data_IF_440800862365
#
_entry.id   IF_440800862365
#
_cell.length_a   1.000
_cell.length_b   1.000
_cell.length_c   1.000
_cell.angle_alpha   90.00
_cell.angle_beta   90.00
_cell.angle_gamma   90.00
#
_symmetry.space_group_name_H-M   'P 1'
#
loop_
_entity.id
_entity.type
_entity.pdbx_description
1 polymer ?
#
# COMPACT_ATOMS: atom_id res chain seq x y z
N UNK A 1 -4.31 1.97 15.43
CA UNK A 1 -4.58 1.11 14.05
C UNK A 1 -3.57 -0.08 14.54
N UNK A 2 -4.15 -0.84 14.85
CA UNK A 2 -3.37 -2.29 14.71
C UNK A 2 -2.31 -3.19 13.67
N UNK A 3 -1.82 -1.79 13.43
CA UNK A 3 -1.30 -2.75 11.55
C UNK A 3 0.11 -3.98 12.55
N UNK A 4 -0.06 -5.06 11.94
CA UNK A 4 0.62 -6.48 12.53
C UNK A 4 1.19 -7.03 11.08
N UNK A 5 1.27 -8.21 11.79
CA UNK A 5 2.59 -9.29 10.51
C UNK A 5 1.06 -9.90 9.95
N UNK A 6 1.22 -10.08 8.74
CA UNK A 6 0.29 -10.75 8.08
C UNK A 6 -0.05 -9.67 6.97
N UNK A 7 -0.30 -8.23 7.96
CA UNK A 7 -1.32 -7.40 6.90
C UNK A 7 -0.07 -6.44 5.94
N UNK A 8 -0.77 -6.81 4.29
CA UNK A 8 -0.60 -6.20 3.28
C UNK A 8 -0.55 -5.09 2.92
N UNK A 9 0.48 -4.18 2.58
CA UNK A 9 0.38 -3.15 2.10
C UNK A 9 0.59 -2.74 0.58
N UNK A 10 -0.42 -2.19 0.00
CA UNK A 10 -0.36 -1.71 -1.45
C UNK A 10 -0.11 -0.30 -1.53
N UNK A 11 1.20 0.17 -2.02
CA UNK A 11 1.51 1.33 -2.26
C UNK A 11 1.70 2.44 -3.29
N UNK A 12 0.84 3.15 -3.00
CA UNK A 12 0.47 4.73 -4.52
C UNK A 12 1.27 5.44 -4.18
N UNK A 13 1.25 6.48 -5.86
CA UNK A 13 2.17 7.40 -5.41
C UNK A 13 2.05 8.02 -6.88
N UNK A 14 2.19 9.59 -6.76
CA UNK A 14 1.71 10.43 -7.34
C UNK A 14 3.25 10.39 -9.15
N UNK A 15 2.17 9.65 -9.79
CA UNK A 15 3.09 9.88 -11.21
C UNK A 15 2.31 10.77 -12.22
N UNK A 16 3.92 11.16 -13.24
CA UNK A 16 3.34 11.95 -14.36
C UNK A 16 4.23 11.24 -15.98
N UNK A 17 3.05 11.44 -16.85
CA UNK A 17 3.70 10.63 -18.23
C UNK A 17 4.07 11.73 -18.87
N UNK A 18 5.19 12.03 -18.47
CA UNK A 18 6.12 12.61 -19.53
C UNK A 18 6.40 12.37 -21.07
N UNK A 19 6.11 11.44 -21.80
CA UNK A 19 5.82 11.08 -23.17
C UNK A 19 4.55 11.33 -23.72
N UNK A 20 3.52 11.21 -22.82
CA UNK A 20 1.94 12.28 -23.43
C UNK A 20 1.66 13.41 -22.66
N UNK A 21 1.58 14.64 -22.97
CA UNK A 21 0.85 16.00 -22.04
C UNK A 21 0.11 15.07 -21.28
N UNK A 22 0.04 14.11 -20.56
CA UNK A 22 -0.60 13.18 -20.30
C UNK A 22 -1.00 14.29 -18.34
N UNK A 23 -2.06 13.70 -17.52
CA UNK A 23 -2.52 14.38 -16.70
C UNK A 23 -1.54 13.68 -15.10
N UNK A 24 -1.35 14.48 -14.27
CA UNK A 24 -1.04 13.67 -12.70
C UNK A 24 -1.89 12.46 -12.87
N UNK A 25 -1.12 11.52 -12.22
CA UNK A 25 -2.20 10.24 -11.88
C UNK A 25 -1.62 9.87 -10.70
N UNK A 26 -2.59 8.95 -9.76
CA UNK A 26 -1.92 8.31 -8.58
C UNK A 26 -2.19 6.58 -9.26
N UNK A 27 -0.84 5.92 -8.42
CA UNK A 27 -0.68 4.97 -9.27
C UNK A 27 -0.29 4.01 -8.45
N UNK A 28 -0.61 2.84 -8.15
CA UNK A 28 0.06 1.49 -7.29
C UNK A 28 1.35 1.31 -7.76
N UNK A 29 2.33 1.22 -7.30
CA UNK A 29 4.27 1.10 -7.77
C UNK A 29 4.42 -0.32 -7.15
N UNK A 30 4.08 -0.71 -5.77
CA UNK A 30 4.38 -1.46 -5.36
C UNK A 30 3.74 -2.53 -3.84
N UNK A 31 4.08 -3.02 -3.43
CA UNK A 31 3.57 -4.22 -2.10
C UNK A 31 4.49 -4.64 -1.31
N UNK A 32 3.96 -4.93 -0.05
CA UNK A 32 4.80 -4.98 0.78
C UNK A 32 3.63 -5.82 1.87
N UNK A 33 3.85 -7.36 2.34
CA UNK A 33 3.32 -8.05 3.33
C UNK A 33 4.31 -8.03 4.55
N UNK A 34 3.73 -7.78 5.48
CA UNK A 34 4.73 -7.69 6.96
C UNK A 34 5.01 -9.19 7.74
N UNK A 35 5.98 -9.30 7.93
CA UNK A 35 6.89 -10.55 8.95
C UNK A 35 7.14 -10.08 9.78
N UNK A 36 7.45 -8.87 10.07
CA UNK A 36 8.10 -8.54 11.16
C UNK A 36 7.85 -6.71 11.51
N UNK A 37 7.67 -6.12 12.86
CA UNK A 37 8.13 -5.14 12.87
C UNK A 37 8.82 -4.83 13.95
N UNK A 38 9.77 -3.05 13.73
CA UNK A 38 10.65 -3.20 14.65
C UNK A 38 10.57 -1.59 14.82
N UNK A 39 10.45 -1.50 16.61
CA UNK A 39 9.89 -0.59 17.02
C UNK A 39 10.56 0.42 18.06
N UNK A 40 11.03 1.58 18.07
CA UNK A 40 12.09 2.32 18.57
C UNK A 40 13.39 2.08 17.57
N UNK A 41 14.24 3.51 17.97
CA UNK A 41 15.57 3.76 17.11
C UNK A 41 16.76 2.93 17.53
N UNK A 42 16.82 2.36 19.18
CA UNK A 42 17.97 1.00 19.26
C UNK A 42 17.63 0.09 18.83
N UNK A 43 16.56 -0.50 18.75
CA UNK A 43 15.89 -1.94 17.97
C UNK A 43 16.21 -1.51 16.44
N UNK A 44 15.66 -0.82 15.95
CA UNK A 44 16.24 -0.69 14.36
C UNK A 44 17.67 -0.80 14.47
N UNK A 45 18.40 -0.05 15.18
CA UNK A 45 19.64 0.51 14.82
C UNK A 45 20.39 -1.31 15.14
N UNK A 46 20.29 -1.77 15.99
CA UNK A 46 20.56 -2.96 16.13
C UNK A 46 20.03 -4.17 15.36
N UNK A 47 19.11 -4.18 14.15
CA UNK A 47 18.75 -5.02 13.58
C UNK A 47 19.05 -4.66 12.67
N UNK A 48 19.71 -3.48 11.68
CA UNK A 48 20.28 -2.92 10.86
C UNK A 48 21.17 -3.67 10.44
N UNK A 49 21.98 -3.12 11.90
CA UNK A 49 23.51 -3.36 11.75
C UNK A 49 23.82 -4.79 11.67
N UNK A 50 23.00 -5.58 12.47
CA UNK A 50 22.68 -7.48 12.11
C UNK A 50 23.10 -7.40 10.85
N UNK A 51 22.09 -6.98 9.76
CA UNK A 51 21.76 -7.26 8.95
C UNK A 51 22.80 -6.97 7.81
N UNK A 52 23.47 -6.08 7.83
CA UNK A 52 24.23 -5.22 7.49
C UNK A 52 23.55 -4.38 6.11
N UNK A 53 22.55 -3.84 6.73
CA UNK A 53 21.73 -2.62 5.72
C UNK A 53 22.15 -1.43 6.05
N UNK A 54 21.88 -0.68 5.07
CA UNK A 54 21.94 0.67 5.26
C UNK A 54 20.50 1.30 4.87
N UNK A 55 20.28 2.12 6.12
CA UNK A 55 19.10 2.68 6.19
C UNK A 55 18.61 3.76 7.14
N UNK A 56 18.05 5.12 6.17
CA UNK A 56 17.85 5.81 7.31
C UNK A 56 17.66 6.65 8.70
N UNK A 57 16.66 5.61 8.69
CA UNK A 57 15.70 5.30 10.33
C UNK A 57 16.86 4.37 11.00
N UNK A 58 17.96 4.44 10.88
CA UNK A 58 19.42 3.68 11.26
C UNK A 58 20.48 4.72 11.70
N UNK A 59 20.05 6.27 10.89
CA UNK A 59 21.31 7.00 10.91
C UNK A 59 20.70 8.01 11.62
N UNK A 60 22.09 8.75 11.38
CA UNK A 60 21.82 10.02 12.67
C UNK A 60 21.63 10.15 13.79
N UNK A 61 21.17 11.44 14.15
CA UNK A 61 20.34 11.22 15.46
C UNK A 61 18.39 10.95 15.18
N UNK A 62 18.45 10.01 15.74
CA UNK A 62 17.34 9.12 15.53
C UNK A 62 16.37 9.51 17.13
N UNK A 63 16.85 10.20 17.86
CA UNK A 63 16.15 10.72 19.31
C UNK A 63 15.10 11.52 19.18
N UNK A 64 14.99 12.05 18.16
CA UNK A 64 13.61 12.87 17.53
C UNK A 64 12.95 12.09 16.46
N UNK A 65 12.84 10.65 16.80
CA UNK A 65 11.56 9.96 15.90
C UNK A 65 10.90 9.25 17.05
N UNK A 66 9.71 9.75 17.61
CA UNK A 66 8.74 9.72 18.34
C UNK A 66 8.82 8.38 18.33
N UNK A 67 8.20 8.00 17.40
CA UNK A 67 7.83 6.44 16.58
C UNK A 67 8.52 6.07 15.63
N UNK A 68 9.75 6.00 16.08
CA UNK A 68 10.57 5.14 14.91
C UNK A 68 10.05 3.61 14.77
N UNK A 69 9.64 3.34 13.33
CA UNK A 69 9.73 2.06 12.73
C UNK A 69 9.63 1.40 11.62
N UNK A 70 10.25 0.39 11.66
CA UNK A 70 10.41 -0.30 10.84
C UNK A 70 9.48 -1.67 9.85
N UNK A 71 9.48 -2.04 8.92
CA UNK A 71 8.56 -2.87 8.34
C UNK A 71 9.51 -3.98 7.78
N UNK A 72 9.38 -4.89 7.98
CA UNK A 72 10.41 -6.30 7.84
C UNK A 72 9.42 -7.01 6.82
N UNK A 73 9.15 -6.99 5.13
CA UNK A 73 9.10 -7.83 4.16
C UNK A 73 8.74 -9.11 4.40
N UNK A 74 7.86 -9.85 4.27
CA UNK A 74 7.65 -11.19 4.07
C UNK A 74 8.73 -11.76 2.77
N UNK A 75 9.03 -13.12 2.78
CA UNK A 75 9.88 -13.59 2.10
C UNK A 75 8.93 -14.03 0.55
N UNK A 76 7.75 -14.48 0.62
CA UNK A 76 6.81 -15.08 -0.30
C UNK A 76 5.52 -14.42 0.33
N UNK A 77 4.54 -14.07 -0.34
CA UNK A 77 3.28 -13.86 -0.21
C UNK A 77 1.96 -14.79 0.52
N UNK A 78 1.45 -14.73 1.20
CA UNK A 78 0.92 -15.80 1.86
C UNK A 78 -0.22 -15.51 2.31
N UNK A 79 -1.78 -15.91 2.13
CA UNK A 79 -2.92 -15.74 2.71
C UNK A 79 -3.34 -16.69 3.19
N UNK A 80 -3.35 -16.63 4.46
CA UNK A 80 -4.35 -17.57 5.53
C UNK A 80 -3.22 -18.65 5.72
N UNK A 81 -1.77 -18.58 5.61
CA UNK A 81 -0.61 -19.34 5.82
C UNK A 81 -0.87 -20.28 4.53
N UNK A 82 -1.18 -19.64 3.43
CA UNK A 82 -1.28 -20.47 1.73
C UNK A 82 -0.18 -19.21 1.09
N UNK A 83 0.78 -19.89 0.59
CA UNK A 83 1.80 -19.29 -0.18
C UNK A 83 0.65 -19.12 -1.29
N UNK A 84 0.78 -17.44 -1.81
CA UNK A 84 0.00 -17.29 -3.22
C UNK A 84 1.01 -16.88 -4.20
N UNK A 85 2.05 -16.30 -4.05
CA UNK A 85 2.93 -15.89 -4.27
C UNK A 85 4.57 -15.67 -3.86
N UNK A 86 5.43 -15.86 -4.87
CA UNK A 86 7.19 -16.02 -4.91
C UNK A 86 7.94 -14.85 -4.24
N UNK A 87 7.52 -13.83 -3.99
CA UNK A 87 7.69 -12.49 -3.31
C UNK A 87 6.80 -11.92 -2.60
N UNK A 88 6.67 -11.49 -1.05
CA UNK A 88 5.86 -11.07 -0.11
C UNK A 88 5.80 -9.28 -0.19
N UNK A 89 6.98 -9.19 -1.04
CA UNK A 89 7.21 -7.69 -1.16
C UNK A 89 7.92 -6.86 -2.71
N UNK A 90 7.64 -5.90 -3.11
CA UNK A 90 7.95 -5.80 -4.53
C UNK A 90 7.72 -4.28 -5.01
N UNK A 91 8.09 -4.52 -6.63
CA UNK A 91 7.78 -3.00 -6.89
C UNK A 91 6.87 -3.63 -8.13
N UNK A 92 5.93 -3.13 -8.88
CA UNK A 92 4.90 -3.30 -10.14
C UNK A 92 5.89 -3.10 -11.05
N UNK A 93 6.53 -3.68 -11.81
CA UNK A 93 7.57 -3.62 -13.37
C UNK A 93 7.20 -2.83 -14.06
N UNK A 94 5.57 -2.46 -14.50
CA UNK A 94 5.25 -2.18 -15.76
C UNK A 94 3.91 -1.28 -15.45
N UNK A 95 3.90 -0.16 -15.92
CA UNK A 95 2.44 0.82 -15.75
C UNK A 95 1.33 -0.06 -16.31
N UNK A 96 0.39 0.00 -15.77
CA UNK A 96 -1.13 -0.61 -16.72
C UNK A 96 -2.12 0.25 -15.93
N UNK A 97 -3.28 -0.18 -16.91
CA UNK A 97 -4.38 0.35 -16.58
C UNK A 97 -5.05 0.19 -15.15
N UNK A 98 -5.04 -1.25 -14.95
CA UNK A 98 -5.49 -1.85 -13.53
C UNK A 98 -4.41 -1.48 -12.38
N UNK A 99 -3.37 -1.04 -12.20
CA UNK A 99 -2.61 -0.41 -11.38
C UNK A 99 -2.95 1.43 -11.23
N UNK A 100 -3.80 2.12 -12.15
CA UNK A 100 -4.07 3.59 -12.08
C UNK A 100 -5.15 3.44 -11.02
N UNK A 101 -5.20 4.44 -9.85
CA UNK A 101 -6.19 4.64 -8.94
C UNK A 101 -7.36 5.72 -9.41
N UNK A 102 -6.65 6.82 -10.09
CA UNK A 102 -7.20 8.15 -11.05
C UNK A 102 -8.43 7.88 -11.90
N UNK A 103 -9.83 7.94 -11.56
CA UNK A 103 -10.24 7.80 -12.57
C UNK A 103 -10.40 8.61 -13.63
N UNK A 104 -10.61 8.26 -15.09
CA UNK A 104 -10.59 8.31 -16.52
C UNK A 104 -10.99 9.95 -16.81
N UNK A 105 -9.90 10.73 -17.18
CA UNK A 105 -10.32 12.23 -17.29
C UNK A 105 -10.90 12.94 -16.13
N UNK A 106 -10.19 12.65 -15.02
CA UNK A 106 -10.97 13.42 -13.72
C UNK A 106 -9.20 13.47 -13.19
N UNK A 107 -9.10 14.47 -11.85
CA UNK A 107 -7.95 14.88 -11.55
C UNK A 107 -7.40 13.98 -10.50
N UNK A 108 -6.41 13.76 -10.60
CA UNK A 108 -5.49 12.48 -9.70
C UNK A 108 -6.42 12.43 -8.00
N UNK A 109 -6.42 13.64 -7.20
CA UNK A 109 -7.85 13.66 -6.41
C UNK A 109 -9.16 12.69 -6.66
N UNK A 110 -9.55 12.34 -7.86
CA UNK A 110 -10.32 11.69 -7.92
C UNK A 110 -10.63 10.51 -8.70
N UNK A 111 -10.42 9.21 -7.53
CA UNK A 111 -10.15 7.72 -7.67
C UNK A 111 -11.50 6.95 -8.10
N UNK A 112 -11.60 6.14 -8.53
CA UNK A 112 -12.27 5.00 -9.09
C UNK A 112 -12.12 3.65 -8.73
N UNK A 113 -12.34 3.11 -7.60
CA UNK A 113 -11.54 1.27 -7.50
C UNK A 113 -12.72 0.61 -8.68
N UNK A 114 -12.42 -0.53 -8.79
CA UNK A 114 -13.39 -1.68 -9.05
C UNK A 114 -14.45 -2.05 -8.41
N UNK A 115 -15.64 -1.61 -8.74
CA UNK A 115 -16.75 -2.04 -8.05
C UNK A 115 -17.07 -3.30 -7.13
N UNK A 116 -16.56 -4.56 -8.41
CA UNK A 116 -16.56 -5.63 -8.31
C UNK A 116 -15.86 -5.95 -7.22
N UNK A 117 -15.14 -5.22 -6.61
CA UNK A 117 -14.86 -5.57 -5.41
C UNK A 117 -14.32 -4.99 -4.04
N UNK A 118 -15.02 -3.93 -4.42
CA UNK A 118 -15.03 -2.61 -3.30
C UNK A 118 -16.44 -2.55 -2.59
N UNK A 119 -17.47 -3.63 -2.84
CA UNK A 119 -18.91 -3.33 -2.82
C UNK A 119 -19.05 -3.40 -1.67
N UNK A 120 -18.35 -3.65 -1.06
CA UNK A 120 -18.71 -3.37 1.06
C UNK A 120 -17.58 -2.36 1.47
N UNK A 121 -18.46 -1.60 2.40
CA UNK A 121 -17.93 -0.47 2.99
C UNK A 121 -17.49 -1.04 4.48
N UNK A 122 -18.20 -1.72 5.07
CA UNK A 122 -17.93 -2.39 6.30
C UNK A 122 -16.47 -2.72 6.26
N UNK A 123 -15.82 -2.22 8.05
CA UNK A 123 -14.39 -2.10 8.44
C UNK A 123 -13.68 -1.54 7.48
N UNK A 124 -13.91 -0.33 6.90
CA UNK A 124 -12.91 0.19 5.99
C UNK A 124 -12.82 1.63 6.84
N UNK A 125 -11.63 2.50 6.71
CA UNK A 125 -11.23 2.99 7.15
C UNK A 125 -10.94 4.23 5.99
N UNK A 126 -11.29 5.42 6.04
CA UNK A 126 -10.56 6.07 5.01
C UNK A 126 -9.72 7.61 6.18
N UNK A 127 -8.68 7.91 6.04
CA UNK A 127 -7.81 9.06 6.90
C UNK A 127 -7.88 9.96 5.58
N UNK A 128 -8.20 11.28 5.59
CA UNK A 128 -8.39 12.24 4.29
C UNK A 128 -8.48 12.21 3.16
N UNK A 129 -9.43 10.90 3.55
CA UNK A 129 -10.25 10.90 2.16
C UNK A 129 -11.82 10.41 2.55
N UNK A 130 -12.75 10.98 1.31
CA UNK A 130 -14.08 10.50 1.49
C UNK A 130 -14.11 9.80 0.82
N UNK A 131 -16.01 8.95 0.32
CA UNK A 131 -16.47 8.65 -0.62
C UNK A 131 -17.08 9.98 -1.37
N UNK A 132 -17.20 10.09 -2.42
CA UNK A 132 -17.42 10.65 -3.67
C UNK A 132 -19.07 9.75 -3.94
N UNK A 133 -18.69 8.42 -4.68
CA UNK A 133 -20.32 8.27 -4.61
C UNK A 133 -19.74 6.39 -4.12
N UNK A 134 -20.52 6.41 -3.31
CA UNK A 134 -19.62 4.40 -2.87
C UNK A 134 -20.21 3.78 -3.44
N UNK A 135 -21.65 3.62 -4.34
CA UNK A 135 -21.97 2.52 -5.27
C UNK A 135 -21.28 2.55 -6.35
N UNK A 136 -20.58 3.40 -6.97
CA UNK A 136 -19.62 3.20 -7.85
C UNK A 136 -18.06 3.59 -7.04
N UNK A 137 -17.51 3.18 -5.77
CA UNK A 137 -16.31 2.91 -5.10
C UNK A 137 -15.57 4.11 -5.64
N UNK A 138 -16.18 5.83 -5.65
CA UNK A 138 -15.44 6.46 -6.07
C UNK A 138 -15.00 7.38 -4.92
N UNK A 139 -13.67 7.71 -4.54
CA UNK A 139 -13.18 8.28 -3.56
C UNK A 139 -12.61 9.38 -3.72
N UNK A 140 -12.73 10.53 -2.97
CA UNK A 140 -12.18 11.84 -3.02
C UNK A 140 -10.88 11.73 -1.93
N UNK A 141 -9.59 12.00 -2.60
CA UNK A 141 -8.23 12.17 -2.00
C UNK A 141 -8.21 13.90 -1.88
N UNK A 142 -8.10 14.03 -0.31
CA UNK A 142 -7.76 15.58 0.11
C UNK A 142 -6.84 15.78 0.60
N UNK A 143 -5.57 15.11 0.10
CA UNK A 143 -3.85 15.86 0.74
C UNK A 143 -2.85 14.98 1.37
N UNK A 144 -2.14 15.17 1.90
CA UNK A 144 -0.80 14.28 2.41
C UNK A 144 -1.46 13.52 3.70
N UNK A 145 -0.85 12.20 4.01
CA UNK A 145 -1.14 11.34 5.03
C UNK A 145 -1.94 10.48 4.74
N UNK A 146 -2.63 10.42 3.93
CA UNK A 146 -3.88 9.44 2.93
C UNK A 146 -3.33 8.00 3.82
N UNK A 147 -4.47 7.44 4.35
CA UNK A 147 -4.52 5.52 4.55
C UNK A 147 -6.07 5.34 4.12
N UNK A 148 -5.73 4.31 3.28
CA UNK A 148 -6.90 3.63 3.10
C UNK A 148 -7.22 2.07 3.55
N UNK A 149 -7.65 1.94 4.45
CA UNK A 149 -7.09 0.63 5.49
C UNK A 149 -8.86 -0.05 5.53
N UNK A 150 -8.82 -1.43 4.98
CA UNK A 150 -9.53 -2.21 5.30
C UNK A 150 -9.64 -3.48 6.18
N UNK A 151 -10.59 -4.07 6.79
CA UNK A 151 -10.40 -5.15 7.45
C UNK A 151 -11.14 -6.35 6.34
N UNK A 152 -9.70 -7.20 5.91
CA UNK A 152 -10.22 -8.00 5.01
C UNK A 152 -11.20 -9.32 5.11
N UNK A 153 -11.15 -9.37 6.73
CA UNK A 153 -12.26 -10.47 7.22
C UNK A 153 -13.92 -10.04 6.69
N UNK A 154 -13.94 -9.18 6.80
CA UNK A 154 -15.11 -8.24 5.82
C UNK A 154 -15.11 -8.27 4.47
N UNK A 155 -13.96 -8.04 3.63
CA UNK A 155 -13.61 -7.42 2.66
C UNK A 155 -13.12 -8.43 1.74
N UNK A 156 -12.93 -9.67 1.87
CA UNK A 156 -12.15 -11.00 1.09
C UNK A 156 -11.82 -10.73 -0.05
N UNK A 157 -13.12 -10.05 -0.95
CA UNK A 157 -12.85 -9.46 -2.51
C UNK A 157 -11.57 -9.02 -2.61
N UNK A 158 -11.44 -7.53 -1.69
CA UNK A 158 -10.30 -6.51 -1.92
C UNK A 158 -9.02 -7.02 -1.71
N UNK A 159 -8.70 -8.29 -1.19
CA UNK A 159 -7.48 -9.06 -0.91
C UNK A 159 -7.66 -10.25 -2.01
N UNK A 160 -8.38 -10.51 -2.39
CA UNK A 160 -8.78 -11.08 -3.77
C UNK A 160 -8.00 -9.84 -5.48
N UNK A 161 -8.75 -8.98 -4.89
CA UNK A 161 -8.24 -7.82 -5.93
C UNK A 161 -6.71 -7.23 -5.84
N UNK A 162 -5.69 -7.30 -4.63
CA UNK A 162 -4.83 -7.12 -4.51
C UNK A 162 -3.47 -8.99 -4.70
N UNK A 163 -4.04 -9.30 -4.92
CA UNK A 163 -2.88 -10.83 -5.36
C UNK A 163 -3.54 -10.86 -6.59
N UNK A 164 -4.33 -10.55 -7.14
CA UNK A 164 -4.36 -10.57 -8.51
C UNK A 164 -3.39 -9.34 -9.28
N UNK A 165 -3.10 -8.53 -8.60
CA UNK A 165 -2.61 -7.29 -9.42
C UNK A 165 -0.93 -7.46 -8.97
N UNK A 166 -0.94 -8.18 -8.34
CA UNK A 166 0.37 -8.63 -7.75
C UNK A 166 1.14 -9.90 -8.77
N UNK A 167 -0.06 -11.04 -8.59
CA UNK A 167 0.35 -12.01 -9.30
C UNK A 167 0.41 -11.59 -11.06
N UNK A 168 -0.08 -10.26 -11.65
CA UNK A 168 0.04 -10.16 -12.84
C UNK A 168 0.88 -9.15 -13.10
N UNK A 169 1.66 -8.79 -12.70
CA UNK A 169 2.14 -7.65 -12.77
C UNK A 169 3.72 -7.02 -11.80
N UNK A 170 3.39 -8.01 -10.83
CA UNK A 170 4.81 -8.29 -9.63
C UNK A 170 5.93 -9.09 -10.32
#
# INVERSE_FOLDING_TARGET
>A
NNVGPEDLFLFFGWFKNFSIKGRDLHHLFGWLQISEIIEGSEAITAYLKKKNIAHPHGYGDTSKFLNNTIYVGKKTLEINGKKVFNRGHGLFKKTHNDLILTEANKTRSRWKLPSKYFSNTEGLFLNRMKWDNEKESKIFYKGFGQEFILDIEKNPSVMKWAVNLIKKYG
#
